data_IF_700456243658
#
_entry.id   IF_700456243658
#
_cell.length_a   1.000
_cell.length_b   1.000
_cell.length_c   1.000
_cell.angle_alpha   90.00
_cell.angle_beta   90.00
_cell.angle_gamma   90.00
#
_symmetry.space_group_name_H-M   'P 1'
#
loop_
_entity.id
_entity.type
_entity.pdbx_description
1 polymer ?
#
# COMPACT_ATOMS: atom_id res chain seq x y z
N UNK A 1 26.93 10.11 -23.55
CA UNK A 1 26.49 10.45 -24.19
C UNK A 1 27.11 9.91 -25.88
N UNK A 2 26.62 9.05 -26.59
CA UNK A 2 27.21 8.77 -27.65
C UNK A 2 26.66 9.49 -28.92
N UNK A 3 27.07 9.13 -30.09
CA UNK A 3 26.37 10.60 -30.79
C UNK A 3 24.74 9.80 -31.56
N UNK A 4 25.13 8.66 -31.39
CA UNK A 4 23.56 7.98 -31.59
C UNK A 4 22.47 8.61 -30.48
N UNK A 5 22.70 9.10 -29.36
CA UNK A 5 22.30 9.24 -28.07
C UNK A 5 21.89 10.34 -28.18
N UNK A 6 23.16 11.44 -28.91
CA UNK A 6 23.28 12.89 -28.88
C UNK A 6 22.17 13.59 -30.16
N UNK A 7 21.98 12.54 -30.74
CA UNK A 7 21.40 12.51 -32.01
C UNK A 7 19.69 12.34 -31.72
N UNK A 8 19.57 11.37 -31.44
CA UNK A 8 18.07 10.89 -30.32
C UNK A 8 17.31 12.34 -29.58
N UNK A 9 17.96 12.91 -28.42
CA UNK A 9 18.24 13.97 -27.68
C UNK A 9 17.88 15.20 -28.30
N UNK A 10 18.40 15.67 -29.52
CA UNK A 10 18.54 16.58 -30.13
C UNK A 10 17.21 16.66 -30.86
N UNK A 11 17.14 15.63 -31.59
CA UNK A 11 15.44 15.10 -32.11
C UNK A 11 14.46 15.58 -31.20
N UNK A 12 14.38 14.79 -30.23
CA UNK A 12 13.44 15.34 -29.25
C UNK A 12 13.57 16.36 -29.04
N UNK A 13 14.33 17.53 -28.94
CA UNK A 13 14.23 18.95 -28.15
C UNK A 13 14.02 19.59 -29.39
N UNK A 14 14.00 18.99 -30.92
CA UNK A 14 13.13 19.28 -31.92
C UNK A 14 11.68 19.24 -31.97
N UNK A 15 11.49 18.20 -31.94
CA UNK A 15 10.29 17.78 -31.60
C UNK A 15 9.06 18.61 -30.68
N UNK A 16 10.24 18.94 -29.23
CA UNK A 16 9.17 19.60 -28.31
C UNK A 16 9.47 20.88 -28.75
N UNK A 17 10.20 21.37 -29.85
CA UNK A 17 10.45 22.78 -29.97
C UNK A 17 10.92 23.32 -29.06
N UNK A 18 12.13 22.91 -28.06
CA UNK A 18 12.87 23.53 -27.25
C UNK A 18 14.33 23.58 -27.70
N UNK A 19 15.24 24.12 -27.03
CA UNK A 19 16.94 24.11 -26.86
C UNK A 19 16.77 22.88 -26.81
N UNK A 20 18.34 22.06 -26.75
CA UNK A 20 19.08 21.03 -26.10
C UNK A 20 18.79 21.17 -24.62
N UNK A 21 19.34 22.90 -24.49
CA UNK A 21 19.59 22.38 -22.86
C UNK A 21 18.28 22.99 -22.09
N UNK A 22 17.11 23.36 -22.88
CA UNK A 22 15.77 23.18 -22.23
C UNK A 22 15.01 21.98 -22.04
N UNK A 23 15.08 21.09 -22.96
CA UNK A 23 15.17 20.12 -23.21
C UNK A 23 15.52 18.51 -22.18
N UNK A 24 16.85 19.02 -21.87
CA UNK A 24 17.65 18.07 -20.99
C UNK A 24 16.82 18.87 -19.60
N UNK A 25 16.79 20.10 -19.44
CA UNK A 25 16.22 20.54 -17.89
C UNK A 25 14.91 20.12 -17.73
N UNK A 26 14.01 19.87 -18.38
CA UNK A 26 13.00 19.62 -18.72
C UNK A 26 12.75 17.80 -18.64
N UNK A 27 13.40 17.34 -19.21
CA UNK A 27 13.51 15.41 -19.01
C UNK A 27 14.36 15.40 -17.71
N UNK A 28 15.15 16.19 -17.02
CA UNK A 28 15.74 15.78 -15.97
C UNK A 28 14.69 16.23 -14.40
N UNK A 29 13.94 17.34 -14.77
CA UNK A 29 13.08 17.57 -13.79
C UNK A 29 11.68 16.68 -13.75
N UNK A 30 11.10 16.24 -15.14
CA UNK A 30 10.12 15.02 -15.27
C UNK A 30 11.21 13.52 -15.05
N UNK A 31 12.18 13.19 -14.76
CA UNK A 31 12.75 12.25 -14.87
C UNK A 31 12.88 12.13 -12.81
N UNK A 32 12.87 13.36 -12.34
CA UNK A 32 13.12 13.86 -10.80
C UNK A 32 11.65 13.12 -10.26
N UNK A 33 10.30 13.90 -11.18
CA UNK A 33 9.09 13.80 -10.46
C UNK A 33 8.80 12.48 -10.61
N UNK A 34 9.29 11.70 -11.79
CA UNK A 34 8.76 10.12 -12.03
C UNK A 34 9.32 9.27 -10.37
N UNK A 35 11.06 9.74 -10.45
CA UNK A 35 11.51 8.78 -8.98
C UNK A 35 10.51 9.40 -7.96
N UNK A 36 9.95 10.35 -7.56
CA UNK A 36 9.21 11.02 -6.06
C UNK A 36 7.93 10.38 -6.62
N UNK A 37 7.51 10.34 -7.58
CA UNK A 37 6.02 9.58 -7.96
C UNK A 37 6.23 7.78 -7.81
N UNK A 38 7.14 7.04 -7.80
CA UNK A 38 7.21 5.42 -7.62
C UNK A 38 7.58 5.42 -6.07
N UNK A 39 8.62 6.65 -5.45
CA UNK A 39 8.32 6.61 -4.33
C UNK A 39 7.37 7.13 -3.06
N UNK A 40 6.79 7.95 -3.68
CA UNK A 40 4.95 7.58 -3.21
C UNK A 40 4.00 6.92 -2.83
N UNK A 41 4.21 5.87 -3.87
CA UNK A 41 3.51 4.79 -4.49
C UNK A 41 4.14 3.40 -3.65
N UNK A 42 5.13 3.27 -3.26
CA UNK A 42 5.92 2.55 -2.82
C UNK A 42 6.00 3.15 -1.18
N UNK A 43 5.69 4.36 -0.81
CA UNK A 43 5.62 4.49 0.32
C UNK A 43 3.96 3.85 0.77
N UNK A 44 2.95 4.38 0.06
CA UNK A 44 1.84 4.12 0.31
C UNK A 44 1.13 2.79 0.37
N UNK A 45 1.55 1.38 -0.85
CA UNK A 45 1.72 -0.02 -0.38
C UNK A 45 2.40 -0.61 0.83
N UNK A 46 3.82 -0.06 1.35
CA UNK A 46 3.94 -0.17 2.55
C UNK A 46 2.91 0.30 4.05
N UNK A 47 2.75 1.45 3.51
CA UNK A 47 1.71 1.82 4.66
C UNK A 47 0.26 0.95 4.53
N UNK A 48 -0.09 0.59 3.67
CA UNK A 48 -0.98 -0.46 3.45
C UNK A 48 -0.77 -1.84 4.35
N UNK A 49 0.21 -2.43 3.61
CA UNK A 49 1.17 -3.34 4.20
C UNK A 49 1.22 -3.66 5.57
N UNK A 50 1.70 -2.74 6.47
CA UNK A 50 1.38 -2.29 7.77
C UNK A 50 0.11 -2.54 8.49
N UNK A 51 -0.43 -1.86 7.80
CA UNK A 51 -1.97 -2.18 8.33
C UNK A 51 -2.15 -3.43 7.96
N UNK A 52 -2.17 -4.43 7.30
CA UNK A 52 -2.43 -5.38 6.92
C UNK A 52 -1.58 -6.41 8.34
N UNK A 53 -0.21 -6.47 8.64
CA UNK A 53 0.54 -6.98 9.61
C UNK A 53 -0.28 -6.42 10.95
N UNK A 54 -0.78 -5.15 11.04
CA UNK A 54 -1.40 -5.01 12.22
C UNK A 54 -2.86 -5.70 12.73
N UNK A 55 -3.69 -6.01 11.30
CA UNK A 55 -4.51 -6.85 11.79
C UNK A 55 -4.84 -8.04 12.17
N UNK A 56 -3.36 -8.76 11.27
CA UNK A 56 -3.06 -10.36 11.45
C UNK A 56 -2.70 -10.48 12.73
N UNK A 57 -1.94 -9.56 13.35
CA UNK A 57 -1.45 -9.49 14.80
C UNK A 57 -2.84 -9.45 16.22
N UNK A 58 -3.52 -8.61 15.79
CA UNK A 58 -4.70 -8.31 16.39
C UNK A 58 -5.72 -9.68 16.37
N UNK A 59 -5.99 -10.47 14.76
CA UNK A 59 -6.42 -11.64 14.88
C UNK A 59 -5.62 -12.69 15.56
N UNK A 60 -4.41 -12.96 15.42
CA UNK A 60 -3.72 -13.74 16.50
C UNK A 60 -4.13 -13.44 17.71
N UNK A 61 -3.99 -12.68 18.52
CA UNK A 61 -5.17 -11.77 19.82
C UNK A 61 -5.85 -12.59 20.13
N UNK A 62 -6.90 -12.53 19.10
CA UNK A 62 -8.00 -13.22 19.11
C UNK A 62 -8.45 -14.42 19.05
N UNK A 63 -7.74 -15.64 18.36
CA UNK A 63 -7.63 -16.52 18.32
C UNK A 63 -7.12 -17.29 19.86
N UNK A 64 -6.47 -16.50 20.52
CA UNK A 64 -5.43 -16.95 21.52
C UNK A 64 -6.69 -16.62 23.15
N UNK A 65 -7.69 -15.28 22.80
CA UNK A 65 -8.91 -15.21 23.64
C UNK A 65 -9.51 -16.41 23.26
N UNK A 66 -10.24 -16.76 22.09
CA UNK A 66 -11.43 -17.84 21.88
C UNK A 66 -10.65 -19.16 22.82
N UNK A 67 -9.23 -19.44 22.33
CA UNK A 67 -8.43 -21.21 22.95
C UNK A 67 -8.64 -20.93 24.56
N UNK A 68 -8.69 -19.70 25.22
CA UNK A 68 -9.12 -19.15 26.51
C UNK A 68 -10.36 -19.55 26.71
N UNK A 69 -11.42 -18.96 26.12
CA UNK A 69 -12.89 -18.88 26.61
C UNK A 69 -13.26 -20.56 25.83
N UNK A 70 -12.50 -21.13 24.97
CA UNK A 70 -13.21 -22.78 25.00
C UNK A 70 -12.51 -23.82 26.26
N UNK A 71 -11.02 -23.36 26.76
CA UNK A 71 -11.10 -23.97 27.78
C UNK A 71 -11.75 -23.38 29.41
N UNK A 72 -11.79 -22.61 29.47
CA UNK A 72 -12.57 -21.65 30.53
C UNK A 72 -14.45 -22.72 30.31
N UNK A 73 -15.53 -22.64 28.98
CA UNK A 73 -16.30 -23.72 28.78
C UNK A 73 -16.10 -25.02 29.22
N UNK A 74 -14.64 -25.23 28.55
CA UNK A 74 -14.69 -27.06 29.12
C UNK A 74 -14.59 -27.13 30.43
N UNK A 75 -13.86 -26.23 31.26
CA UNK A 75 -13.99 -26.52 32.53
C UNK A 75 -15.01 -26.32 33.28
N UNK A 76 -16.16 -25.94 32.89
CA UNK A 76 -17.48 -25.68 33.65
C UNK A 76 -17.42 -24.34 34.38
N UNK A 77 -16.46 -23.26 33.67
CA UNK A 77 -16.45 -22.12 34.36
C UNK A 77 -17.92 -21.19 33.51
N UNK A 78 -18.03 -20.60 33.82
CA UNK A 78 -19.16 -18.81 33.31
C UNK A 78 -18.09 -18.37 32.62
N UNK A 79 -18.06 -18.20 30.97
CA UNK A 79 -17.33 -17.38 30.53
C UNK A 79 -17.91 -15.96 30.39
N UNK A 80 -18.05 -14.97 31.38
CA UNK A 80 -17.89 -13.54 31.64
C UNK A 80 -16.91 -12.96 30.30
N UNK A 81 -17.08 -11.58 29.16
CA UNK A 81 -16.11 -11.13 28.60
C UNK A 81 -16.49 -11.85 27.13
N UNK A 82 -16.95 -12.67 26.66
CA UNK A 82 -17.80 -13.55 25.15
C UNK A 82 -18.03 -12.35 24.37
N UNK A 83 -18.66 -11.47 24.74
CA UNK A 83 -19.10 -10.83 24.03
C UNK A 83 -18.51 -9.32 22.93
N UNK A 84 -17.48 -8.91 24.81
CA UNK A 84 -16.47 -8.22 24.19
C UNK A 84 -15.29 -8.61 23.50
N UNK A 85 -14.86 -9.82 23.49
CA UNK A 85 -14.63 -10.63 22.52
C UNK A 85 -14.67 -10.78 20.98
N UNK A 86 -16.36 -10.90 20.80
CA UNK A 86 -16.77 -10.97 19.31
C UNK A 86 -16.65 -9.41 18.52
N UNK A 87 -17.12 -8.44 19.86
CA UNK A 87 -16.83 -7.07 18.97
C UNK A 87 -15.65 -6.67 18.83
N UNK A 88 -14.20 -7.18 19.55
CA UNK A 88 -13.14 -7.00 19.42
C UNK A 88 -13.16 -7.52 17.62
N UNK A 89 -13.29 -8.57 17.48
CA UNK A 89 -13.09 -9.55 16.48
C UNK A 89 -13.83 -9.15 15.41
N UNK A 90 -14.88 -8.89 15.44
CA UNK A 90 -15.68 -8.00 14.16
C UNK A 90 -15.56 -6.46 13.82
N UNK A 91 -14.58 -6.23 14.73
CA UNK A 91 -13.66 -4.52 14.81
C UNK A 91 -12.60 -5.01 13.79
N UNK A 92 -11.75 -6.14 13.99
CA UNK A 92 -10.39 -6.45 13.39
C UNK A 92 -10.97 -6.75 12.04
N UNK A 93 -12.32 -7.79 11.75
CA UNK A 93 -12.39 -8.30 10.84
C UNK A 93 -12.99 -7.37 9.27
N UNK A 94 -13.82 -6.22 10.04
CA UNK A 94 -13.42 -4.62 9.28
C UNK A 94 -12.69 -3.89 9.22
N UNK A 95 -11.88 -3.92 10.00
CA UNK A 95 -10.56 -3.50 9.63
C UNK A 95 -10.03 -3.96 8.22
N UNK A 96 -9.63 -5.39 8.70
CA UNK A 96 -8.97 -6.55 7.14
C UNK A 96 -9.79 -5.72 5.94
N UNK A 97 -11.62 -5.88 5.86
CA UNK A 97 -12.28 -5.59 4.66
C UNK A 97 -11.46 -4.37 4.14
N UNK A 98 -11.64 -3.22 5.05
CA UNK A 98 -10.88 -2.24 4.65
C UNK A 98 -9.81 -1.80 4.03
N UNK A 99 -9.04 -2.19 4.31
CA UNK A 99 -7.60 -2.33 4.14
C UNK A 99 -7.05 -3.24 2.83
N UNK A 100 -8.14 -4.40 2.82
CA UNK A 100 -7.83 -5.28 1.28
C UNK A 100 -9.17 -4.13 0.46
N UNK A 101 -10.06 -3.75 0.53
CA UNK A 101 -10.51 -2.74 -0.47
C UNK A 101 -9.71 -1.99 -0.97
N UNK A 102 -8.91 -0.89 0.37
CA UNK A 102 -7.50 0.50 -0.05
C UNK A 102 -6.80 -0.79 -0.99
N UNK A 103 -6.55 -1.58 -0.95
CA UNK A 103 -5.29 -2.29 -1.88
C UNK A 103 -5.66 -2.37 -3.17
N UNK A 104 -6.99 -2.97 -3.45
CA UNK A 104 -7.74 -2.91 -4.73
C UNK A 104 -8.03 -1.89 -4.87
N UNK A 105 -8.65 -1.09 -4.69
CA UNK A 105 -8.69 0.20 -5.46
C UNK A 105 -7.85 0.94 -6.09
N UNK A 106 -6.65 1.16 -5.11
CA UNK A 106 -5.10 1.19 -5.38
C UNK A 106 -4.55 0.30 -6.88
N UNK A 107 -4.97 -0.75 -7.06
CA UNK A 107 -4.42 -1.52 -8.16
C UNK A 107 -5.14 -1.23 -9.80
N UNK A 108 -7.09 -1.08 -9.42
CA UNK A 108 -7.30 -0.46 -10.37
C UNK A 108 -7.00 1.15 -10.94
N UNK A 109 -6.57 1.95 -9.64
CA UNK A 109 -6.38 3.33 -10.26
C UNK A 109 -5.02 3.07 -11.11
N UNK A 110 -4.25 2.62 -10.83
CA UNK A 110 -2.94 2.15 -11.80
C UNK A 110 -2.58 1.63 -13.10
N UNK A 111 -3.82 1.15 -13.55
CA UNK A 111 -4.23 1.43 -14.67
C UNK A 111 -5.00 2.06 -15.83
N UNK A 112 -5.22 3.25 -15.31
CA UNK A 112 -6.36 4.54 -16.12
C UNK A 112 -5.24 6.15 -15.62
N UNK A 113 -4.04 5.74 -16.70
CA UNK A 113 -3.61 6.86 -17.01
C UNK A 113 -2.08 6.49 -18.19
#
# INVERSE_FOLDING_TARGET
MNDAEFKRFTDAAAHCQMSNAAFLAYAVDKAARDLNRTAAEIATEREVIHELFAARRHLGRMHGLFNQVAKALNSGAGAPHLDTAADAVRSAARRMEDAADALLAHRDGGTAE
#
